data_IF_949656351384
#
_entry.id   IF_949656351384
#
_cell.length_a   1.000
_cell.length_b   1.000
_cell.length_c   1.000
_cell.angle_alpha   90.00
_cell.angle_beta   90.00
_cell.angle_gamma   90.00
#
_symmetry.space_group_name_H-M   'P 1'
#
loop_
_entity.id
_entity.type
_entity.pdbx_description
1 polymer ?
#
# COMPACT_ATOMS: atom_id res chain seq x y z
N UNK A 1 -21.69 50.27 38.55
CA UNK A 1 -21.06 48.74 38.82
C UNK A 1 -20.90 48.82 37.18
N UNK A 2 -19.61 48.33 37.25
CA UNK A 2 -18.62 47.84 35.90
C UNK A 2 -18.68 46.32 35.68
N UNK A 3 -19.19 46.03 35.08
CA UNK A 3 -19.16 44.63 34.83
C UNK A 3 -17.74 43.78 34.42
N UNK A 4 -17.28 43.18 35.06
CA UNK A 4 -15.72 42.87 34.41
C UNK A 4 -16.22 41.48 33.40
N UNK A 5 -15.99 41.09 32.16
CA UNK A 5 -16.77 40.03 31.38
C UNK A 5 -15.05 39.61 31.46
N UNK A 6 -14.38 38.29 32.01
CA UNK A 6 -13.51 37.37 32.17
C UNK A 6 -13.87 36.40 31.04
N UNK A 7 -12.60 36.33 30.18
CA UNK A 7 -12.87 35.93 29.29
C UNK A 7 -12.15 34.34 29.29
N UNK A 8 -12.64 33.20 29.71
CA UNK A 8 -11.87 32.50 29.54
C UNK A 8 -11.90 31.69 27.99
N UNK A 9 -10.07 31.82 28.20
CA UNK A 9 -9.75 31.44 26.77
C UNK A 9 -9.09 29.57 27.16
N UNK A 10 -10.04 29.36 26.40
CA UNK A 10 -9.79 27.55 26.86
C UNK A 10 -8.72 27.53 26.01
N UNK A 11 -7.58 26.66 26.43
CA UNK A 11 -6.76 26.19 25.48
C UNK A 11 -6.66 24.67 24.50
N UNK A 12 -7.16 24.87 23.37
CA UNK A 12 -7.15 23.84 22.61
C UNK A 12 -6.04 22.89 22.45
N UNK A 13 -5.93 22.24 23.03
CA UNK A 13 -5.02 21.11 23.10
C UNK A 13 -4.91 20.20 21.67
N UNK A 14 -3.81 20.78 20.54
CA UNK A 14 -3.67 20.67 18.77
C UNK A 14 -2.97 19.28 19.44
N UNK A 15 -3.44 18.70 19.50
CA UNK A 15 -2.80 16.82 19.16
C UNK A 15 -2.06 16.80 17.65
N UNK A 16 -0.81 17.17 18.16
CA UNK A 16 0.17 16.56 17.00
C UNK A 16 0.42 15.13 16.46
N UNK A 17 0.07 15.44 15.05
CA UNK A 17 -0.39 13.78 14.76
C UNK A 17 1.24 13.80 14.09
N UNK A 18 1.97 12.49 14.68
CA UNK A 18 3.11 11.70 14.32
C UNK A 18 3.07 11.69 12.89
N UNK A 19 3.93 11.95 12.04
CA UNK A 19 4.15 11.72 10.24
C UNK A 19 5.37 10.54 10.38
N UNK A 20 5.69 9.54 10.28
CA UNK A 20 6.46 8.68 9.65
C UNK A 20 7.25 8.37 8.37
N UNK A 21 8.02 8.79 8.11
CA UNK A 21 8.07 7.79 6.76
C UNK A 21 8.31 6.56 6.67
N UNK A 22 8.02 5.91 5.75
CA UNK A 22 8.53 4.37 5.65
C UNK A 22 10.30 4.20 5.63
N UNK A 23 10.74 3.12 5.98
CA UNK A 23 12.17 2.86 5.64
C UNK A 23 12.24 1.86 4.70
N UNK A 24 12.89 3.09 3.63
CA UNK A 24 12.91 2.34 2.25
C UNK A 24 13.72 1.28 1.92
N UNK A 25 14.85 0.83 2.76
CA UNK A 25 16.08 -0.24 2.16
C UNK A 25 15.45 -1.27 3.19
N UNK A 26 14.38 -0.99 4.09
CA UNK A 26 13.84 -2.63 4.58
C UNK A 26 12.46 -2.76 4.03
N UNK A 27 11.18 -2.29 3.43
CA UNK A 27 10.62 -1.97 3.08
C UNK A 27 10.28 -2.62 1.70
N UNK A 28 9.22 -3.55 1.19
CA UNK A 28 8.93 -3.98 -0.01
C UNK A 28 7.76 -4.84 -0.45
N UNK A 29 7.60 -4.63 -1.53
CA UNK A 29 6.08 -4.86 -2.18
C UNK A 29 6.31 -5.99 -3.23
N UNK A 30 5.39 -7.33 -2.75
CA UNK A 30 5.49 -8.41 -4.28
C UNK A 30 4.80 -8.63 -4.67
N UNK A 31 4.32 -8.60 -5.91
CA UNK A 31 3.35 -8.90 -6.47
C UNK A 31 3.42 -10.76 -7.08
N UNK A 32 2.28 -11.28 -7.13
CA UNK A 32 2.62 -12.75 -7.88
C UNK A 32 1.47 -12.96 -8.74
N UNK A 33 1.82 -13.84 -9.60
CA UNK A 33 1.31 -13.79 -11.19
C UNK A 33 1.19 -15.30 -11.61
N UNK A 34 -0.18 -16.03 -11.64
CA UNK A 34 -0.19 -16.88 -12.23
C UNK A 34 -0.17 -17.37 -14.00
N UNK A 35 -0.08 -18.20 -14.60
CA UNK A 35 -0.15 -18.57 -16.28
C UNK A 35 0.25 -20.42 -15.89
N UNK A 36 -1.25 -20.88 -16.42
CA UNK A 36 -0.80 -22.72 -17.03
C UNK A 36 0.10 -22.84 -16.71
N UNK A 37 1.06 -22.59 -17.45
CA UNK A 37 2.85 -22.68 -17.34
C UNK A 37 3.93 -22.41 -16.14
N UNK A 38 3.43 -21.66 -15.96
CA UNK A 38 4.42 -21.09 -14.52
C UNK A 38 3.95 -20.41 -13.89
N UNK A 39 4.37 -20.28 -12.45
CA UNK A 39 3.86 -18.78 -11.43
C UNK A 39 5.63 -17.79 -12.18
N UNK A 40 4.84 -16.65 -11.56
CA UNK A 40 6.35 -15.43 -11.01
C UNK A 40 5.36 -15.07 -10.07
N UNK A 41 7.13 -14.76 -8.88
CA UNK A 41 6.98 -13.22 -8.65
C UNK A 41 7.54 -12.21 -9.09
N UNK A 42 6.81 -10.65 -8.77
CA UNK A 42 7.93 -9.34 -8.78
C UNK A 42 8.04 -8.48 -7.51
N UNK A 43 9.18 -8.23 -7.47
CA UNK A 43 9.62 -7.69 -6.05
C UNK A 43 10.05 -6.09 -6.12
N UNK A 44 9.67 -5.25 -5.71
CA UNK A 44 9.62 -3.56 -5.71
C UNK A 44 10.15 -3.47 -4.37
N UNK A 45 11.72 -2.86 -4.30
CA UNK A 45 12.41 -2.34 -2.92
C UNK A 45 12.23 -0.96 -3.26
N UNK A 46 11.76 -0.20 -3.74
CA UNK A 46 11.55 1.02 -3.78
C UNK A 46 10.26 1.68 -3.63
N UNK A 47 9.57 1.13 -1.89
CA UNK A 47 8.50 1.35 -1.64
C UNK A 47 8.52 3.01 -0.71
N UNK A 48 7.95 3.88 -1.32
CA UNK A 48 7.48 5.08 -0.86
C UNK A 48 5.92 5.20 0.29
N UNK A 49 6.34 6.17 1.17
CA UNK A 49 5.28 6.26 1.91
C UNK A 49 5.41 7.14 3.05
N UNK A 50 4.15 7.11 3.64
CA UNK A 50 4.17 7.60 5.15
C UNK A 50 2.93 7.09 5.78
N UNK A 51 3.51 6.95 6.85
CA UNK A 51 2.20 6.38 8.08
C UNK A 51 2.08 7.40 9.09
N UNK A 52 0.59 7.61 9.09
CA UNK A 52 0.56 8.89 10.15
C UNK A 52 -0.43 8.43 11.42
N UNK A 53 0.35 8.54 12.75
CA UNK A 53 0.32 7.75 13.88
C UNK A 53 -0.90 8.99 14.73
N UNK A 54 -1.50 8.21 15.74
CA UNK A 54 -2.11 8.94 16.82
C UNK A 54 -1.75 9.24 17.84
N UNK A 55 -2.21 9.80 18.74
CA UNK A 55 -1.24 10.32 20.36
C UNK A 55 -0.56 9.38 21.34
N UNK A 56 -1.82 8.13 21.00
CA UNK A 56 -1.37 7.03 21.28
C UNK A 56 -0.67 6.01 20.82
N UNK A 57 0.56 6.55 20.03
CA UNK A 57 1.07 5.76 18.96
C UNK A 57 0.37 4.60 18.32
N UNK A 58 -1.29 4.47 18.21
CA UNK A 58 -1.48 3.16 17.53
C UNK A 58 -1.54 4.30 15.58
N UNK A 59 -1.69 3.08 14.50
CA UNK A 59 -1.36 3.58 13.34
C UNK A 59 -3.09 4.35 12.92
N UNK A 60 -3.17 5.37 12.54
CA UNK A 60 -4.31 6.14 12.29
C UNK A 60 -4.55 6.22 10.36
N UNK A 61 -3.38 6.13 9.78
CA UNK A 61 -3.92 6.26 8.18
C UNK A 61 -1.76 5.98 7.66
N UNK A 62 -2.27 5.53 6.35
CA UNK A 62 -0.73 4.93 5.38
C UNK A 62 -1.24 5.49 4.29
N UNK A 63 -0.31 6.34 4.06
CA UNK A 63 -0.03 6.09 2.23
C UNK A 63 0.79 5.61 2.04
N UNK A 64 1.20 4.88 0.73
CA UNK A 64 1.87 4.17 0.38
C UNK A 64 1.90 4.12 -1.47
N UNK A 65 3.30 4.18 -1.99
CA UNK A 65 3.25 3.93 -3.26
C UNK A 65 4.24 3.57 -3.81
N UNK A 66 4.46 2.85 -5.16
CA UNK A 66 5.30 1.94 -5.69
C UNK A 66 5.51 2.36 -7.47
N UNK A 67 6.64 2.81 -8.24
CA UNK A 67 6.79 2.63 -9.50
C UNK A 67 6.48 1.31 -10.08
N UNK A 68 6.02 1.15 -11.16
CA UNK A 68 5.43 0.07 -11.87
C UNK A 68 6.62 -0.33 -12.25
N UNK A 69 7.54 0.35 -12.90
CA UNK A 69 9.14 -0.05 -13.27
C UNK A 69 10.16 -0.36 -12.00
N UNK A 70 9.53 -0.13 -10.92
CA UNK A 70 10.68 -0.74 -9.62
C UNK A 70 10.75 -2.20 -9.24
N UNK A 71 9.29 -3.05 -10.11
CA UNK A 71 9.08 -4.32 -9.81
C UNK A 71 10.03 -5.43 -11.09
N UNK A 72 10.87 -6.48 -9.87
CA UNK A 72 11.80 -6.96 -10.81
C UNK A 72 11.71 -8.68 -10.42
N UNK A 73 11.08 -9.08 -12.16
CA UNK A 73 10.56 -10.65 -11.44
C UNK A 73 11.47 -11.06 -12.13
N UNK A 74 13.03 -10.53 -12.44
CA UNK A 74 14.18 -11.90 -12.76
C UNK A 74 13.97 -12.13 -14.59
N UNK A 75 13.28 -11.51 -15.09
CA UNK A 75 13.38 -11.67 -16.60
C UNK A 75 12.86 -10.38 -16.82
N UNK A 76 14.07 -9.89 -17.39
CA UNK A 76 13.74 -8.47 -18.25
C UNK A 76 12.72 -8.47 -19.32
N UNK A 77 12.70 -9.66 -19.94
CA UNK A 77 11.25 -9.24 -20.82
C UNK A 77 9.71 -9.66 -20.12
N UNK A 78 9.77 -10.45 -19.27
CA UNK A 78 8.39 -10.26 -18.63
C UNK A 78 8.31 -8.54 -17.69
N UNK A 79 9.32 -8.21 -17.31
CA UNK A 79 9.29 -6.78 -16.86
C UNK A 79 9.08 -5.75 -17.71
N UNK A 80 9.39 -6.09 -18.57
CA UNK A 80 9.58 -5.07 -20.23
C UNK A 80 7.48 -5.08 -20.86
N UNK A 81 7.51 -6.21 -20.77
CA UNK A 81 6.02 -6.51 -20.94
C UNK A 81 4.85 -6.21 -19.88
N UNK A 82 5.21 -6.20 -18.40
CA UNK A 82 4.77 -5.60 -17.90
C UNK A 82 4.71 -4.20 -18.16
N UNK A 83 5.29 -3.25 -17.78
CA UNK A 83 5.32 -2.11 -18.48
C UNK A 83 4.49 -1.37 -19.64
N UNK A 84 4.53 -2.68 -20.60
CA UNK A 84 3.56 -2.11 -21.67
C UNK A 84 2.26 -2.39 -21.73
N UNK A 85 1.72 -3.50 -20.89
CA UNK A 85 0.32 -4.18 -20.62
C UNK A 85 -0.65 -2.85 -19.48
N UNK A 86 0.21 -2.75 -18.81
CA UNK A 86 0.10 -1.35 -17.50
C UNK A 86 -0.18 -0.36 -18.06
N UNK A 87 0.71 -0.19 -19.29
CA UNK A 87 0.72 1.69 -19.90
C UNK A 87 1.41 2.45 -19.13
N UNK A 88 2.60 1.76 -18.34
CA UNK A 88 3.75 2.17 -17.07
C UNK A 88 3.59 3.75 -17.53
N UNK A 89 4.28 4.43 -19.13
CA UNK A 89 4.08 5.60 -19.17
C UNK A 89 3.37 6.20 -19.10
N UNK A 90 2.08 6.00 -18.96
CA UNK A 90 0.72 6.80 -18.53
C UNK A 90 0.50 6.50 -16.73
N UNK A 91 0.55 5.48 -16.69
CA UNK A 91 -0.02 4.99 -15.37
C UNK A 91 1.46 4.42 -14.54
N UNK A 92 2.60 5.58 -13.99
CA UNK A 92 3.60 5.28 -13.78
C UNK A 92 3.65 4.54 -11.91
N UNK A 93 2.59 4.66 -11.52
CA UNK A 93 2.69 4.13 -9.97
C UNK A 93 1.61 2.93 -9.92
N UNK A 94 1.61 2.78 -8.56
CA UNK A 94 0.59 1.86 -7.82
C UNK A 94 0.59 2.35 -6.74
N UNK A 95 -1.06 2.91 -5.89
CA UNK A 95 -0.43 3.26 -4.72
C UNK A 95 -1.82 3.01 -3.70
N UNK A 96 -1.33 3.07 -2.77
CA UNK A 96 -2.73 2.39 -1.72
C UNK A 96 -2.82 4.14 -0.41
N UNK A 97 -3.85 4.13 -0.65
CA UNK A 97 -4.17 5.40 0.55
C UNK A 97 -5.29 5.06 1.66
N UNK A 98 -5.13 4.37 2.99
CA UNK A 98 -6.54 3.93 4.07
C UNK A 98 -7.36 5.11 4.10
N UNK A 99 -8.50 5.05 4.28
CA UNK A 99 -9.59 5.57 4.63
C UNK A 99 -9.81 5.04 5.82
N UNK A 100 -9.54 3.66 6.99
CA UNK A 100 -10.03 3.20 7.94
C UNK A 100 -8.66 2.27 8.60
N UNK A 101 -8.33 2.49 9.37
CA UNK A 101 -7.54 1.19 10.17
C UNK A 101 -8.11 1.05 11.57
N UNK A 102 -8.15 -0.25 12.00
CA UNK A 102 -8.73 -0.54 13.13
C UNK A 102 -7.40 -1.49 13.33
N UNK A 103 -6.56 -1.46 15.10
CA UNK A 103 -5.86 -2.38 15.22
C UNK A 103 -6.40 -3.11 16.93
N UNK A 104 -6.11 -4.39 16.95
CA UNK A 104 -6.47 -5.25 17.91
C UNK A 104 -5.55 -5.17 18.48
N UNK A 105 -5.85 -5.88 19.96
CA UNK A 105 -4.47 -5.59 20.86
C UNK A 105 -3.44 -6.98 20.70
N UNK A 106 -3.99 -7.71 19.53
CA UNK A 106 -2.58 -8.25 19.39
C UNK A 106 -1.73 -7.90 17.81
N UNK A 107 -2.13 -7.09 17.81
CA UNK A 107 -1.40 -6.04 16.52
C UNK A 107 -1.70 -6.44 15.14
N UNK A 108 -2.80 -7.05 15.25
CA UNK A 108 -3.98 -7.58 13.96
C UNK A 108 -4.88 -5.68 13.40
N UNK A 109 -4.03 -5.62 12.08
CA UNK A 109 -5.20 -4.93 11.67
C UNK A 109 -6.33 -4.87 10.81
N UNK A 110 -7.28 -4.40 10.64
CA UNK A 110 -8.34 -4.35 9.51
C UNK A 110 -8.21 -3.06 8.57
N UNK A 111 -7.71 -3.03 7.89
CA UNK A 111 -7.24 -2.08 6.50
C UNK A 111 -8.48 -1.75 6.04
N UNK A 112 -8.87 -0.46 5.49
CA UNK A 112 -9.78 -0.13 4.70
C UNK A 112 -9.44 1.03 4.08
N UNK A 113 -9.26 1.13 2.43
CA UNK A 113 -8.79 2.30 2.02
C UNK A 113 -8.81 1.90 0.29
N UNK A 114 -8.27 3.06 -0.65
CA UNK A 114 -8.24 3.24 -1.97
C UNK A 114 -7.24 2.55 -2.55
N UNK A 115 -7.41 1.52 -3.72
CA UNK A 115 -6.25 1.19 -4.22
C UNK A 115 -6.24 2.02 -5.67
N UNK A 116 -5.16 2.82 -6.05
CA UNK A 116 -5.14 3.16 -7.12
C UNK A 116 -4.34 2.33 -8.12
N UNK A 117 -4.84 1.76 -9.58
CA UNK A 117 -3.30 1.43 -10.33
C UNK A 117 -4.48 1.55 -11.66
N UNK A 118 -3.35 1.53 -12.59
CA UNK A 118 -3.83 1.78 -13.75
C UNK A 118 -5.15 2.69 -14.25
N UNK A 119 -4.77 3.97 -13.36
CA UNK A 119 -5.76 5.26 -13.90
C UNK A 119 -7.07 4.90 -12.63
N UNK A 120 -7.41 3.54 -12.59
CA UNK A 120 -8.67 3.10 -11.93
C UNK A 120 -8.40 3.40 -10.43
N UNK A 121 -9.13 4.03 -9.12
CA UNK A 121 -9.29 3.64 -8.22
C UNK A 121 -10.71 2.88 -7.70
N UNK A 122 -10.20 1.63 -6.71
CA UNK A 122 -10.81 0.66 -6.12
C UNK A 122 -10.84 0.58 -4.54
N UNK A 123 -11.94 0.47 -4.19
CA UNK A 123 -12.37 0.21 -2.93
C UNK A 123 -11.61 -1.51 -2.43
N UNK A 124 -9.92 -1.44 -1.05
CA UNK A 124 -9.79 -2.88 -1.08
C UNK A 124 -9.29 -2.53 0.52
N UNK A 125 -10.18 -3.57 1.00
CA UNK A 125 -10.27 -4.29 2.63
C UNK A 125 -8.96 -5.41 2.30
N UNK A 126 -7.99 -5.49 3.74
CA UNK A 126 -7.52 -6.38 3.48
C UNK A 126 -6.93 -6.60 5.05
N UNK A 127 -6.40 -7.51 5.73
CA UNK A 127 -5.92 -7.35 7.10
C UNK A 127 -4.62 -8.03 6.97
N UNK A 128 -3.61 -6.66 8.11
CA UNK A 128 -2.33 -7.05 8.36
C UNK A 128 -1.30 -7.27 9.47
N UNK A 129 -0.41 -7.58 9.65
CA UNK A 129 -0.36 -7.61 11.03
C UNK A 129 0.88 -6.82 11.44
N UNK A 130 0.94 -6.15 12.57
CA UNK A 130 1.95 -4.91 12.92
C UNK A 130 2.70 -5.47 13.74
N UNK A 131 4.22 -5.42 14.12
CA UNK A 131 5.26 -6.18 15.46
C UNK A 131 6.23 -5.22 15.33
N UNK A 132 7.05 -4.61 16.89
CA UNK A 132 7.83 -4.30 16.92
C UNK A 132 9.54 -4.92 16.77
N UNK A 133 10.16 -4.78 15.76
CA UNK A 133 11.03 -5.82 15.26
C UNK A 133 12.17 -4.80 15.52
N UNK A 134 13.07 -4.69 16.47
CA UNK A 134 14.24 -4.35 16.99
C UNK A 134 14.09 -2.56 16.69
N UNK A 135 13.19 -2.11 17.28
CA UNK A 135 12.73 -0.08 17.92
C UNK A 135 12.31 -0.04 16.72
N UNK A 136 11.96 -0.90 15.20
CA UNK A 136 10.64 -0.21 14.21
C UNK A 136 10.09 -0.78 13.95
N UNK A 137 8.76 -0.45 13.40
CA UNK A 137 7.27 -1.26 13.72
C UNK A 137 7.40 -1.72 11.68
N UNK A 138 7.89 -3.12 12.35
CA UNK A 138 7.38 -3.71 10.76
C UNK A 138 5.54 -3.81 10.86
N UNK A 139 4.94 -3.80 9.30
CA UNK A 139 4.00 -4.42 9.23
C UNK A 139 3.88 -5.37 7.92
N UNK A 140 3.25 -6.30 7.62
CA UNK A 140 3.37 -7.49 7.16
C UNK A 140 1.87 -7.44 6.37
N UNK A 141 1.77 -7.88 5.73
CA UNK A 141 -0.24 -8.12 4.83
C UNK A 141 -0.09 -8.60 3.29
N UNK A 142 -1.49 -8.38 2.51
CA UNK A 142 -1.38 -8.89 1.55
C UNK A 142 -3.18 -8.99 1.11
N UNK A 143 -3.09 -8.74 -0.22
CA UNK A 143 -4.55 -9.05 -0.77
C UNK A 143 -4.39 -9.10 -1.76
N UNK A 144 -5.63 -9.47 -2.67
CA UNK A 144 -5.86 -9.79 -4.29
C UNK A 144 -6.40 -9.03 -4.48
N UNK A 145 -6.26 -8.48 -5.86
CA UNK A 145 -7.01 -7.68 -6.93
C UNK A 145 -7.51 -8.67 -8.46
N UNK A 146 -8.09 -7.87 -8.97
CA UNK A 146 -8.03 -8.42 -10.69
C UNK A 146 -7.49 -7.00 -11.19
N UNK A 147 -6.83 -8.10 -12.74
CA UNK A 147 -6.65 -6.48 -13.44
C UNK A 147 -7.66 -6.07 -14.15
N UNK A 148 -8.99 -6.67 -14.71
CA UNK A 148 -9.82 -6.23 -15.45
C UNK A 148 -10.34 -5.41 -14.89
N UNK A 149 -10.75 -5.61 -13.27
CA UNK A 149 -11.27 -4.26 -12.12
C UNK A 149 -10.57 -2.80 -12.75
N UNK A 150 -9.21 -3.08 -12.70
CA UNK A 150 -8.13 -1.81 -13.31
C UNK A 150 -8.70 -1.65 -14.27
N UNK A 151 -9.00 -2.50 -15.67
CA UNK A 151 -9.05 -2.31 -16.99
C UNK A 151 -7.90 -2.79 -17.72
N UNK A 152 -7.03 -3.10 -16.77
CA UNK A 152 -6.03 -4.03 -17.53
C UNK A 152 -6.62 -5.34 -18.71
N UNK A 153 -5.80 -4.99 -19.65
CA UNK A 153 -5.82 -6.17 -20.89
C UNK A 153 -5.52 -7.16 -20.05
N UNK A 154 -5.90 -8.46 -19.21
CA UNK A 154 -4.46 -9.48 -19.66
C UNK A 154 -3.67 -10.08 -20.71
N UNK A 155 -2.66 -9.97 -20.83
CA UNK A 155 -2.09 -10.72 -21.98
C UNK A 155 -2.24 -11.81 -21.92
N UNK A 156 -1.43 -12.82 -22.90
CA UNK A 156 -1.53 -13.93 -23.56
C UNK A 156 -0.14 -14.80 -23.78
N UNK A 157 -0.28 -15.50 -23.74
CA UNK A 157 1.14 -16.82 -23.63
C UNK A 157 0.68 -17.92 -24.57
N UNK A 158 1.00 -18.35 -25.33
CA UNK A 158 0.37 -19.54 -26.00
C UNK A 158 -0.92 -20.05 -26.01
N UNK A 159 -1.76 -18.57 -26.43
CA UNK A 159 -3.02 -18.97 -26.68
C UNK A 159 -3.95 -18.97 -25.36
N UNK A 160 -3.24 -18.88 -24.42
CA UNK A 160 -3.50 -18.92 -22.83
C UNK A 160 -3.58 -17.81 -22.65
N UNK A 161 -4.26 -16.89 -21.43
CA UNK A 161 -4.47 -15.50 -21.05
C UNK A 161 -3.91 -16.04 -19.26
N UNK A 162 -3.41 -14.97 -19.18
CA UNK A 162 -2.31 -15.32 -17.77
C UNK A 162 -3.71 -14.97 -16.90
N UNK A 163 -3.71 -15.53 -15.76
CA UNK A 163 -4.66 -15.51 -14.62
C UNK A 163 -4.97 -14.21 -14.10
N UNK A 164 -6.43 -13.70 -14.17
CA UNK A 164 -6.84 -12.42 -13.66
C UNK A 164 -6.27 -11.87 -12.05
N UNK A 165 -6.07 -12.56 -10.93
CA UNK A 165 -5.57 -11.90 -9.86
C UNK A 165 -4.08 -12.01 -10.02
N UNK A 166 -3.82 -10.71 -9.01
CA UNK A 166 -2.77 -10.18 -8.61
C UNK A 166 -2.45 -10.29 -7.24
N UNK A 167 -1.91 -11.49 -6.56
CA UNK A 167 -1.68 -11.55 -5.35
C UNK A 167 -0.71 -10.26 -4.51
N UNK A 168 -0.76 -9.27 -4.33
CA UNK A 168 -0.05 -8.48 -3.19
C UNK A 168 0.40 -9.24 -2.01
N UNK A 169 2.09 -9.31 -1.80
CA UNK A 169 2.21 -9.43 -0.44
C UNK A 169 2.65 -8.43 -0.09
N UNK A 170 3.25 -7.59 0.82
CA UNK A 170 4.34 -6.82 1.15
C UNK A 170 4.56 -6.56 2.76
N UNK A 171 5.78 -6.11 2.83
CA UNK A 171 6.60 -5.68 4.06
C UNK A 171 6.97 -4.65 4.53
N UNK A 172 6.32 -3.69 5.31
CA UNK A 172 7.09 -2.30 5.45
C UNK A 172 7.31 -2.20 6.88
N UNK A 173 8.11 -1.35 7.05
CA UNK A 173 8.75 -0.23 8.35
C UNK A 173 8.41 1.04 8.62
N UNK A 174 8.47 1.63 9.74
CA UNK A 174 8.85 2.87 9.71
C UNK A 174 9.13 3.04 11.45
#
# INVERSE_FOLDING_TARGET
MRTLILLLLSPALLFAQVKKPLDKKKSTITYSMNHILHAWDAVSSEVNGVVQLKADGSIEKVAIVAKISSFDSKSSNRDAHTLEVTEALKFPNISFVSTSITESTSGELDVKGTLQFHGVNKETNFKATAKNVNGSTQVTGGFIFLLEDFKVTRPSFMLKQVDNEVKIKFEVFY
#
